data_IF_803623107288
#
_entry.id   IF_803623107288
#
_cell.length_a   1.000
_cell.length_b   1.000
_cell.length_c   1.000
_cell.angle_alpha   90.00
_cell.angle_beta   90.00
_cell.angle_gamma   90.00
#
_symmetry.space_group_name_H-M   'P 1'
#
loop_
_entity.id
_entity.type
_entity.pdbx_description
1 polymer ?
#
# COMPACT_ATOMS: atom_id res chain seq x y z
N UNK A 1 6.98 -17.20 4.77
CA UNK A 1 8.20 -18.64 4.06
C UNK A 1 8.12 -19.33 3.68
N UNK A 2 7.46 -20.06 4.49
CA UNK A 2 6.74 -21.49 4.09
C UNK A 2 6.06 -22.04 2.65
N UNK A 3 4.84 -20.91 2.90
CA UNK A 3 3.82 -21.10 1.81
C UNK A 3 4.83 -21.06 0.15
N UNK A 4 5.50 -19.75 0.31
CA UNK A 4 6.72 -19.42 -1.29
C UNK A 4 7.58 -20.20 -2.00
N UNK A 5 8.43 -20.92 -0.24
CA UNK A 5 9.05 -22.07 -0.71
C UNK A 5 8.38 -23.34 -1.30
N UNK A 6 7.16 -23.65 -0.99
CA UNK A 6 6.63 -24.64 -1.13
C UNK A 6 5.58 -24.77 -2.31
N UNK A 7 5.57 -23.22 -2.78
CA UNK A 7 4.87 -22.85 -4.10
C UNK A 7 6.02 -22.89 -5.12
N UNK A 8 7.44 -22.52 -4.97
CA UNK A 8 8.46 -22.76 -5.80
C UNK A 8 8.85 -23.87 -5.94
N UNK A 9 9.23 -24.96 -5.27
CA UNK A 9 9.54 -26.43 -5.16
C UNK A 9 8.20 -27.48 -6.15
N UNK A 10 7.08 -26.50 -6.24
CA UNK A 10 6.23 -27.17 -7.04
C UNK A 10 6.55 -26.24 -8.47
N UNK A 11 6.71 -25.23 -8.73
CA UNK A 11 7.01 -24.53 -9.89
C UNK A 11 8.16 -25.36 -10.36
N UNK A 12 9.42 -25.42 -9.85
CA UNK A 12 10.32 -25.83 -10.60
C UNK A 12 10.45 -27.60 -10.69
N UNK A 13 9.46 -28.53 -10.64
CA UNK A 13 9.51 -29.56 -10.90
C UNK A 13 8.56 -29.43 -12.54
N UNK A 14 8.06 -28.55 -13.10
CA UNK A 14 8.01 -28.64 -14.29
C UNK A 14 9.64 -27.75 -15.35
N UNK A 15 9.82 -28.67 -15.80
CA UNK A 15 11.08 -28.62 -16.13
C UNK A 15 11.42 -27.25 -17.45
N UNK A 16 9.92 -26.54 -17.44
CA UNK A 16 10.44 -25.35 -17.97
C UNK A 16 10.85 -24.35 -17.09
N UNK A 17 10.64 -24.52 -15.70
CA UNK A 17 10.82 -23.32 -14.66
C UNK A 17 11.94 -24.07 -13.97
N UNK A 18 12.67 -25.35 -14.26
CA UNK A 18 13.72 -25.64 -13.55
C UNK A 18 14.65 -24.75 -12.96
N UNK A 19 15.63 -24.05 -13.68
CA UNK A 19 16.57 -22.76 -13.22
C UNK A 19 15.66 -21.68 -12.72
N UNK A 20 14.22 -21.57 -12.42
CA UNK A 20 13.67 -20.61 -11.39
C UNK A 20 14.04 -19.84 -10.08
N UNK A 21 14.75 -19.20 -10.01
CA UNK A 21 15.43 -18.89 -8.30
C UNK A 21 14.54 -19.02 -7.55
N UNK A 22 14.92 -19.27 -6.30
CA UNK A 22 14.34 -19.46 -5.09
C UNK A 22 13.50 -17.77 -4.77
N UNK A 23 12.04 -17.69 -4.44
CA UNK A 23 11.57 -16.51 -4.09
C UNK A 23 12.13 -15.89 -2.92
N UNK A 24 13.66 -15.09 -3.11
CA UNK A 24 14.22 -13.91 -1.81
C UNK A 24 13.41 -12.44 -1.82
N UNK A 25 13.01 -12.29 -0.47
CA UNK A 25 12.93 -11.12 0.30
C UNK A 25 13.66 -10.67 0.73
N UNK A 26 14.62 -9.87 -0.26
CA UNK A 26 15.50 -8.77 0.78
C UNK A 26 14.77 -8.00 1.49
N UNK A 27 15.03 -7.45 2.45
CA UNK A 27 14.79 -6.17 3.90
C UNK A 27 16.30 -5.41 3.76
N UNK A 28 15.81 -4.03 3.20
CA UNK A 28 17.01 -3.44 3.93
C UNK A 28 16.56 -2.49 4.92
N UNK A 29 16.24 -3.32 5.89
CA UNK A 29 15.90 -2.25 7.79
C UNK A 29 16.05 -1.23 7.62
N UNK A 30 17.55 -0.92 7.42
CA UNK A 30 18.58 0.74 7.94
C UNK A 30 17.78 1.60 7.05
N UNK A 31 17.02 1.40 5.92
CA UNK A 31 16.29 2.17 4.80
C UNK A 31 14.74 2.41 4.97
N UNK A 32 14.32 1.47 5.88
CA UNK A 32 12.61 1.59 6.41
C UNK A 32 13.06 2.32 7.32
N UNK A 33 12.22 4.22 6.83
CA UNK A 33 12.00 4.98 7.73
C UNK A 33 10.90 5.47 7.58
N UNK A 34 10.38 5.52 8.82
CA UNK A 34 9.03 5.84 8.57
C UNK A 34 8.67 7.42 9.38
N UNK A 35 7.99 7.91 8.58
CA UNK A 35 7.93 9.18 8.07
C UNK A 35 6.40 9.49 8.37
N UNK A 36 6.36 10.53 9.80
CA UNK A 36 5.25 10.59 9.94
C UNK A 36 4.20 11.81 9.14
N UNK A 37 2.61 11.46 9.14
CA UNK A 37 1.61 12.54 8.49
C UNK A 37 1.16 13.22 9.05
N UNK A 38 1.10 14.51 8.61
CA UNK A 38 0.52 15.74 8.92
C UNK A 38 -1.47 15.45 9.56
N UNK A 39 -1.78 16.45 9.82
CA UNK A 39 -3.15 15.93 9.82
C UNK A 39 -3.78 16.58 9.07
N UNK A 40 -3.15 17.33 8.21
CA UNK A 40 -3.94 17.31 6.14
C UNK A 40 -4.14 16.30 5.31
N UNK A 41 -2.48 15.78 5.76
CA UNK A 41 -2.33 14.44 5.06
C UNK A 41 -3.56 13.42 5.66
N UNK A 42 -2.88 13.00 7.31
CA UNK A 42 -4.16 12.22 7.46
C UNK A 42 -5.56 12.25 7.27
N UNK A 43 -6.18 13.67 7.01
CA UNK A 43 -7.32 13.83 6.42
C UNK A 43 -7.97 13.71 5.13
N UNK A 44 -6.70 13.21 4.43
CA UNK A 44 -6.59 13.54 2.94
C UNK A 44 -6.73 11.74 2.70
N UNK A 45 -6.18 10.61 3.64
CA UNK A 45 -6.17 9.44 3.80
C UNK A 45 -8.05 9.02 3.54
N UNK A 46 -9.26 9.96 4.52
CA UNK A 46 -10.07 9.84 4.35
C UNK A 46 -11.25 10.59 3.17
N UNK A 47 -10.70 10.76 2.38
CA UNK A 47 -11.17 12.00 1.30
C UNK A 47 -12.05 10.81 0.11
N UNK A 48 -13.32 10.96 0.14
CA UNK A 48 -14.37 10.08 -0.15
C UNK A 48 -14.80 10.45 -2.35
N UNK A 49 -14.40 12.18 -2.09
CA UNK A 49 -14.45 13.21 -3.07
C UNK A 49 -13.13 13.13 -4.29
N UNK A 50 -12.43 12.84 -3.90
CA UNK A 50 -11.56 12.37 -4.67
C UNK A 50 -11.56 10.93 -5.75
N UNK A 51 -11.15 10.89 -6.84
CA UNK A 51 -11.56 9.88 -7.71
C UNK A 51 -9.98 9.69 -8.47
N UNK A 52 -9.15 10.63 -8.34
CA UNK A 52 -7.50 10.79 -8.98
C UNK A 52 -7.05 9.93 -8.44
N UNK A 53 -6.39 8.74 -8.95
CA UNK A 53 -5.51 7.97 -8.18
C UNK A 53 -3.87 8.40 -8.42
N UNK A 54 -3.85 9.34 -8.92
CA UNK A 54 -2.26 10.28 -9.13
C UNK A 54 -2.28 11.72 -7.73
N UNK A 55 -3.28 11.35 -7.04
CA UNK A 55 -3.98 12.75 -6.10
C UNK A 55 -2.91 11.74 -4.64
N UNK A 56 -1.92 12.61 -4.11
CA UNK A 56 -1.02 11.66 -2.87
C UNK A 56 -1.63 11.85 -1.85
N UNK A 57 -1.62 10.51 -1.03
CA UNK A 57 -2.69 9.91 -0.40
C UNK A 57 -3.85 9.69 -0.50
N UNK A 58 -4.29 9.87 -1.69
CA UNK A 58 -6.24 9.52 -1.93
C UNK A 58 -6.64 7.96 -2.02
N UNK A 59 -6.47 7.66 -0.66
CA UNK A 59 -6.95 6.28 -0.36
C UNK A 59 -8.39 5.53 -1.40
N UNK A 60 -9.03 6.94 -0.99
CA UNK A 60 -10.42 6.07 -1.63
C UNK A 60 -10.28 6.01 -3.35
N UNK A 61 -9.65 6.79 -4.17
CA UNK A 61 -9.40 5.98 -5.46
C UNK A 61 -8.88 5.19 -5.72
N UNK A 62 -7.93 4.39 -5.00
CA UNK A 62 -6.85 3.24 -5.48
C UNK A 62 -8.03 2.15 -4.43
N UNK A 63 -8.79 2.28 -3.60
CA UNK A 63 -9.92 1.15 -3.22
C UNK A 63 -10.86 1.29 -4.00
N UNK A 64 -11.62 2.31 -4.56
CA UNK A 64 -12.65 1.75 -5.71
C UNK A 64 -12.21 1.63 -7.07
N UNK A 65 -11.19 1.44 -7.53
CA UNK A 65 -10.46 1.39 -8.87
C UNK A 65 -9.62 0.05 -8.56
N UNK A 66 -9.52 -1.11 -8.48
CA UNK A 66 -8.62 -1.94 -7.90
C UNK A 66 -8.06 -2.49 -8.63
N UNK A 67 -6.74 -2.97 -9.19
CA UNK A 67 -5.77 -3.54 -10.11
C UNK A 67 -6.98 -4.55 -10.60
N UNK A 68 -6.83 -5.34 -11.71
CA UNK A 68 -7.27 -6.35 -12.29
C UNK A 68 -8.64 -6.43 -12.33
N UNK A 69 -9.59 -5.04 -12.36
CA UNK A 69 -10.89 -5.06 -12.90
C UNK A 69 -11.76 -5.55 -11.61
N UNK A 70 -10.92 -5.99 -10.28
CA UNK A 70 -12.31 -6.51 -9.25
C UNK A 70 -12.98 -5.25 -9.19
N UNK A 71 -14.25 -5.81 -8.96
CA UNK A 71 -15.65 -4.94 -8.78
C UNK A 71 -16.54 -4.91 -7.38
N UNK A 72 -17.20 -3.75 -7.05
CA UNK A 72 -18.30 -3.84 -6.02
C UNK A 72 -18.96 -4.74 -6.39
N UNK A 73 -19.99 -5.82 -5.43
CA UNK A 73 -20.97 -6.35 -5.90
C UNK A 73 -22.30 -5.30 -6.36
N UNK A 74 -23.08 -5.44 -6.86
CA UNK A 74 -24.24 -4.23 -7.31
C UNK A 74 -25.07 -4.26 -6.34
N UNK A 75 -25.17 -2.89 -6.45
CA UNK A 75 -26.21 -2.26 -5.07
C UNK A 75 -25.40 -2.22 -3.56
N UNK A 76 -24.00 -2.42 -3.68
CA UNK A 76 -23.03 -1.96 -2.50
C UNK A 76 -22.69 -0.69 -2.91
N UNK A 77 -22.53 0.45 -2.12
CA UNK A 77 -21.81 1.63 -2.53
C UNK A 77 -20.78 1.68 -1.75
N UNK A 78 -19.61 1.93 -2.86
CA UNK A 78 -18.11 1.51 -1.96
C UNK A 78 -17.80 2.75 -1.21
N UNK A 79 -18.29 3.66 -1.02
CA UNK A 79 -18.46 4.93 -0.08
C UNK A 79 -18.44 4.32 1.29
N UNK A 80 -19.74 3.54 1.08
CA UNK A 80 -19.96 2.79 2.76
C UNK A 80 -18.85 2.05 2.70
N UNK A 81 -18.32 0.76 2.43
CA UNK A 81 -17.37 -0.25 2.53
C UNK A 81 -16.35 0.44 2.83
N UNK A 82 -15.56 1.28 2.14
CA UNK A 82 -14.54 3.07 2.28
C UNK A 82 -14.78 3.04 3.85
N UNK A 83 -15.63 3.68 4.25
CA UNK A 83 -16.04 4.59 5.42
C UNK A 83 -15.60 3.05 6.40
N UNK A 84 -16.50 1.84 6.26
CA UNK A 84 -16.15 1.04 7.37
C UNK A 84 -14.78 0.16 7.37
N UNK A 85 -14.34 0.32 5.98
CA UNK A 85 -12.97 -0.16 6.32
C UNK A 85 -11.70 1.33 6.92
N UNK A 86 -12.06 2.24 6.78
CA UNK A 86 -11.51 3.88 7.76
C UNK A 86 -11.93 3.17 9.25
N UNK A 87 -13.16 2.54 9.34
CA UNK A 87 -13.36 2.57 11.08
C UNK A 87 -12.30 1.53 11.24
N UNK A 88 -12.33 -0.13 10.88
CA UNK A 88 -12.16 -1.04 10.88
C UNK A 88 -10.29 -0.91 11.09
N UNK A 89 -9.42 0.23 10.26
CA UNK A 89 -8.13 0.28 10.92
C UNK A 89 -8.20 1.19 11.51
N UNK A 90 -8.99 1.94 12.56
CA UNK A 90 -9.07 3.30 13.19
C UNK A 90 -8.68 4.49 13.00
N UNK A 91 -9.17 4.54 11.26
CA UNK A 91 -8.72 5.52 10.58
C UNK A 91 -9.59 7.14 10.78
N UNK A 92 -9.89 7.49 11.17
CA UNK A 92 -11.14 8.73 11.70
C UNK A 92 -10.50 10.04 12.10
N UNK A 93 -10.52 11.03 11.32
CA UNK A 93 -10.60 12.24 11.44
C UNK A 93 -10.85 13.02 12.93
N UNK A 94 -11.48 12.74 13.37
CA UNK A 94 -12.17 13.05 14.74
C UNK A 94 -11.70 12.61 15.58
N UNK A 95 -10.61 11.36 15.78
CA UNK A 95 -9.56 10.98 16.80
C UNK A 95 -7.95 11.53 16.29
N UNK A 96 -7.21 11.85 17.20
CA UNK A 96 -5.97 12.31 17.74
C UNK A 96 -5.60 11.00 17.10
N UNK A 97 -5.86 10.50 15.70
CA UNK A 97 -5.11 9.39 15.19
C UNK A 97 -3.57 10.01 14.39
N UNK A 98 -2.13 8.73 14.92
CA UNK A 98 -0.78 8.88 14.57
C UNK A 98 -0.88 7.86 13.13
N UNK A 99 -0.13 8.58 12.12
CA UNK A 99 0.22 7.50 10.96
C UNK A 99 1.40 7.88 10.52
N UNK A 100 2.07 6.78 10.47
CA UNK A 100 3.37 6.61 10.09
C UNK A 100 3.13 6.23 8.51
N UNK A 101 3.60 6.84 7.85
CA UNK A 101 4.12 6.20 6.08
C UNK A 101 5.42 5.82 5.88
N UNK A 102 5.75 4.45 5.78
CA UNK A 102 6.95 3.76 4.95
C UNK A 102 7.53 3.86 3.56
N UNK A 103 6.96 4.39 3.09
CA UNK A 103 7.08 4.76 1.83
C UNK A 103 7.18 6.04 1.00
N UNK A 104 7.43 7.20 1.87
CA UNK A 104 7.90 8.33 2.01
C UNK A 104 8.63 8.72 0.98
N UNK A 105 8.64 9.48 -0.77
CA UNK A 105 9.68 9.76 -1.53
C UNK A 105 10.13 8.20 -2.08
N UNK A 106 9.30 7.07 -2.25
CA UNK A 106 9.91 6.25 -3.14
C UNK A 106 9.93 6.49 -5.02
N UNK A 107 11.11 6.63 -5.47
CA UNK A 107 10.41 6.77 -6.63
C UNK A 107 9.54 5.84 -7.19
N UNK A 108 8.37 6.41 -7.59
CA UNK A 108 7.32 5.50 -8.40
C UNK A 108 7.22 5.85 -9.85
N UNK A 109 7.91 6.63 -10.30
CA UNK A 109 8.02 7.12 -11.70
C UNK A 109 6.57 8.00 -12.44
N UNK A 110 5.53 8.15 -11.52
CA UNK A 110 4.67 8.86 -11.86
C UNK A 110 4.42 10.65 -10.76
N UNK A 111 5.24 10.50 -10.24
CA UNK A 111 5.38 11.68 -9.56
C UNK A 111 6.28 12.61 -10.30
N UNK A 112 6.42 12.90 -11.28
CA UNK A 112 7.42 13.83 -11.92
C UNK A 112 7.22 14.79 -11.53
N UNK A 113 7.55 15.63 -10.51
CA UNK A 113 7.57 17.04 -10.94
C UNK A 113 9.40 17.31 -9.99
N UNK A 114 10.10 17.00 -10.85
CA UNK A 114 11.86 17.81 -10.46
C UNK A 114 12.21 17.17 -8.98
N UNK A 115 12.01 16.19 -7.97
CA UNK A 115 12.51 15.74 -7.28
C UNK A 115 13.50 14.59 -7.52
N UNK A 116 14.88 15.09 -7.36
CA UNK A 116 16.17 14.97 -7.54
C UNK A 116 16.63 13.54 -6.67
N UNK A 117 15.31 13.93 -5.50
CA UNK A 117 16.03 12.52 -4.38
C UNK A 117 15.16 11.12 -4.62
N UNK A 118 15.18 10.44 -5.33
CA UNK A 118 14.43 9.12 -5.26
C UNK A 118 15.29 8.13 -4.30
N UNK A 119 14.45 7.68 -2.98
CA UNK A 119 14.76 6.48 -2.66
C UNK A 119 14.74 5.23 -2.75
N UNK A 120 15.38 4.49 -2.91
CA UNK A 120 15.55 3.28 -3.06
C UNK A 120 14.62 2.72 -2.45
N UNK A 121 13.51 1.57 -3.00
CA UNK A 121 12.58 0.87 -1.78
C UNK A 121 13.42 -0.37 -0.81
N UNK A 122 12.91 -0.23 0.66
CA UNK A 122 13.61 -0.69 1.41
C UNK A 122 13.25 -2.37 1.23
N UNK A 123 12.27 -2.77 0.50
CA UNK A 123 12.07 -3.85 0.29
C UNK A 123 12.00 -4.43 -1.18
N UNK A 124 11.90 -5.98 -1.79
CA UNK A 124 12.06 -6.22 -3.35
C UNK A 124 10.15 -6.17 -3.20
N UNK A 125 9.34 -5.92 -2.20
CA UNK A 125 7.73 -6.03 -2.48
C UNK A 125 7.47 -4.49 -2.73
N UNK A 126 8.04 -3.61 -2.86
CA UNK A 126 8.22 -1.98 -3.31
C UNK A 126 8.58 -2.18 -4.42
N UNK A 127 9.44 -3.13 -5.18
CA UNK A 127 10.12 -2.73 -6.63
C UNK A 127 9.80 -1.85 -7.85
N UNK A 128 10.07 -1.66 -8.42
CA UNK A 128 10.21 -0.64 -9.43
C UNK A 128 8.98 -1.94 -11.06
N UNK A 129 8.55 -1.17 -11.50
CA UNK A 129 7.71 -1.77 -12.51
C UNK A 129 6.47 -1.73 -12.23
N UNK A 130 5.50 -1.29 -10.97
CA UNK A 130 4.29 -1.38 -10.96
C UNK A 130 3.54 0.09 -10.86
N UNK A 131 3.46 0.37 -11.78
CA UNK A 131 3.82 2.05 -11.93
C UNK A 131 2.42 2.78 -11.75
N UNK A 132 0.92 1.70 -11.27
CA UNK A 132 -0.05 2.88 -12.04
C UNK A 132 -1.07 3.17 -10.94
N UNK A 133 -1.04 2.93 -9.73
CA UNK A 133 -2.01 2.63 -8.47
C UNK A 133 -1.56 3.20 -7.06
N UNK A 134 -0.18 3.62 -7.25
CA UNK A 134 1.04 3.81 -5.91
C UNK A 134 1.13 2.88 -5.14
N UNK A 135 2.11 2.90 -4.22
CA UNK A 135 2.76 1.88 -2.99
C UNK A 135 1.93 2.29 -1.91
N UNK A 136 1.63 1.49 -0.82
CA UNK A 136 1.15 2.06 0.70
C UNK A 136 1.76 1.09 1.50
N UNK A 137 2.20 1.85 2.46
CA UNK A 137 2.67 1.03 3.95
C UNK A 137 2.33 1.82 5.09
N UNK A 138 1.51 1.76 6.13
CA UNK A 138 0.88 2.77 7.01
C UNK A 138 1.08 1.78 8.07
N UNK A 139 1.75 2.50 9.11
CA UNK A 139 1.07 2.18 10.48
C UNK A 139 0.27 3.01 11.24
N UNK A 140 -0.93 2.80 11.50
CA UNK A 140 -2.16 3.65 11.94
C UNK A 140 -2.00 3.53 13.62
N UNK A 141 -2.08 4.08 14.22
CA UNK A 141 -2.50 4.41 15.61
C UNK A 141 -3.69 4.94 16.23
N UNK A 142 -5.18 4.15 17.00
CA UNK A 142 -5.88 5.50 16.90
C UNK A 142 -6.01 4.97 18.64
N UNK A 143 -5.61 5.90 19.19
CA UNK A 143 -5.67 5.66 20.84
C UNK A 143 -6.84 5.83 21.63
N UNK A 144 -7.66 6.22 21.02
CA UNK A 144 -9.48 6.67 21.99
C UNK A 144 -10.07 5.44 21.02
N UNK A 145 -9.85 4.36 20.43
CA UNK A 145 -10.30 3.31 20.02
C UNK A 145 -9.35 2.24 20.75
N UNK A 146 -8.13 2.43 20.63
CA UNK A 146 -7.63 1.57 21.35
C UNK A 146 -6.59 0.35 20.49
N UNK A 147 -6.63 0.64 19.13
CA UNK A 147 -6.57 0.21 17.51
C UNK A 147 -5.51 0.71 17.06
N UNK A 148 -4.58 -0.55 16.82
CA UNK A 148 -3.13 -0.27 15.73
C UNK A 148 -3.47 -1.32 14.71
N UNK A 149 -3.15 -0.73 13.62
CA UNK A 149 -3.29 -1.06 11.95
C UNK A 149 -2.12 -1.06 10.90
N UNK A 150 -1.77 -1.67 10.39
CA UNK A 150 -0.85 -1.79 9.72
C UNK A 150 -1.32 -2.30 7.84
N UNK A 151 -1.48 -1.45 7.36
CA UNK A 151 -1.91 -0.82 5.63
C UNK A 151 -0.58 -1.45 5.43
N UNK A 152 -0.73 -2.23 4.01
CA UNK A 152 -0.12 -2.64 3.25
C UNK A 152 -0.64 -3.48 1.76
N UNK A 153 -0.10 -2.33 0.78
CA UNK A 153 -0.86 -2.59 -0.15
C UNK A 153 0.39 -2.28 -1.50
N UNK A 154 0.31 -3.39 -2.71
CA UNK A 154 1.13 -3.08 -3.99
C UNK A 154 0.27 -3.73 -4.88
N UNK A 155 0.62 -2.63 -6.12
CA UNK A 155 0.08 -3.75 -7.78
C UNK A 155 0.42 -4.58 -7.96
N UNK A 156 1.23 -5.46 -7.46
CA UNK A 156 1.63 -7.45 -7.21
C UNK A 156 0.97 -8.25 -6.19
N UNK A 157 0.57 -9.05 -6.86
CA UNK A 157 0.21 -10.22 -5.98
C UNK A 157 1.67 -11.02 -5.33
#
# INVERSE_FOLDING_TARGET
MNSAMQWHRNLIKDKKYEDYPEPFISWELESAIATPLNLDEIRSLTLTDSIDVFERLALYASFVKPPYRARFKKGVEAKDVFNEWCDVLGLNELDEVSVLNWVEGFNTELHVKNDTSSVEPWSDYFYPGLEWWGVWCLTIWNPKRRTLSALIASTTD
#
